data_IF_067309583382
#
_entry.id   IF_067309583382
#
_cell.length_a   1.000
_cell.length_b   1.000
_cell.length_c   1.000
_cell.angle_alpha   90.00
_cell.angle_beta   90.00
_cell.angle_gamma   90.00
#
_symmetry.space_group_name_H-M   'P 1'
#
loop_
_entity.id
_entity.type
_entity.pdbx_description
1 polymer ?
#
# COMPACT_ATOMS: atom_id res chain seq x y z
N UNK A 1 -87.31 10.41 28.97
CA UNK A 1 -85.78 10.29 28.86
C UNK A 1 -85.69 9.09 28.08
N UNK A 2 -84.74 9.42 27.13
CA UNK A 2 -84.52 8.13 26.07
C UNK A 2 -82.81 7.58 26.42
N UNK A 3 -82.43 6.85 27.14
CA UNK A 3 -81.22 6.38 27.06
C UNK A 3 -80.75 5.81 25.40
N UNK A 4 -79.69 6.52 24.99
CA UNK A 4 -78.94 5.94 23.58
C UNK A 4 -77.76 5.08 24.26
N UNK A 5 -77.91 3.70 23.47
CA UNK A 5 -76.47 2.74 24.49
C UNK A 5 -75.89 2.85 22.61
N UNK A 6 -75.54 3.50 23.19
CA UNK A 6 -74.36 2.49 21.50
C UNK A 6 -73.29 1.49 21.41
N UNK A 7 -73.37 1.05 20.77
CA UNK A 7 -72.59 -0.52 20.61
C UNK A 7 -71.03 0.19 20.07
N UNK A 8 -70.05 -0.17 21.15
CA UNK A 8 -68.26 0.20 20.63
C UNK A 8 -68.87 -1.58 19.89
N UNK A 9 -68.23 -1.58 18.78
CA UNK A 9 -67.59 -2.32 17.78
C UNK A 9 -66.02 -2.42 17.93
N UNK A 10 -65.40 -3.34 18.45
CA UNK A 10 -64.21 -3.44 18.57
C UNK A 10 -63.55 -4.52 17.96
N UNK A 11 -63.16 -3.70 16.43
CA UNK A 11 -62.83 -4.62 15.73
C UNK A 11 -61.30 -5.55 15.83
N UNK A 12 -61.09 -6.51 16.22
CA UNK A 12 -59.46 -7.38 16.86
C UNK A 12 -59.43 -7.15 15.60
N UNK A 13 -58.06 -6.54 15.19
CA UNK A 13 -56.96 -6.55 14.13
C UNK A 13 -56.09 -7.81 15.01
N UNK A 14 -56.22 -9.09 13.70
CA UNK A 14 -55.90 -10.36 14.11
C UNK A 14 -54.31 -10.00 13.36
N UNK A 15 -53.71 -9.29 13.90
CA UNK A 15 -51.84 -9.11 13.52
C UNK A 15 -51.52 -10.69 13.50
N UNK A 16 -51.51 -11.09 11.81
CA UNK A 16 -51.11 -12.79 11.14
C UNK A 16 -49.76 -12.13 11.50
N UNK A 17 -48.74 -12.68 12.46
CA UNK A 17 -47.46 -13.25 12.09
C UNK A 17 -47.17 -14.27 11.24
N UNK A 18 -46.66 -14.01 10.05
CA UNK A 18 -46.37 -14.88 9.36
C UNK A 18 -44.71 -15.56 9.77
N UNK A 19 -45.11 -16.42 10.25
CA UNK A 19 -44.22 -17.53 10.44
C UNK A 19 -43.26 -17.58 9.52
N UNK A 20 -41.97 -17.06 9.82
CA UNK A 20 -40.71 -17.03 8.54
C UNK A 20 -40.35 -18.43 8.56
N UNK A 21 -39.99 -19.01 7.74
CA UNK A 21 -40.07 -20.62 7.82
C UNK A 21 -38.15 -20.72 8.20
N UNK A 22 -37.78 -21.47 9.06
CA UNK A 22 -36.81 -21.57 9.50
C UNK A 22 -35.44 -21.73 8.45
N UNK A 23 -36.14 -22.64 8.01
CA UNK A 23 -34.88 -22.99 7.03
C UNK A 23 -34.62 -21.91 5.84
N UNK A 24 -35.67 -21.39 5.37
CA UNK A 24 -35.32 -19.73 4.48
C UNK A 24 -34.60 -19.02 4.73
N UNK A 25 -34.27 -18.58 6.21
CA UNK A 25 -33.97 -17.80 7.08
C UNK A 25 -32.21 -18.40 6.92
N UNK A 26 -32.31 -19.54 7.54
CA UNK A 26 -30.67 -19.96 7.78
C UNK A 26 -30.06 -20.49 5.86
N UNK A 27 -30.77 -20.10 5.13
CA UNK A 27 -30.70 -20.71 3.72
C UNK A 27 -30.13 -18.98 3.16
N UNK A 28 -30.78 -17.85 3.79
CA UNK A 28 -30.31 -16.82 3.48
C UNK A 28 -28.76 -16.30 4.28
N UNK A 29 -28.62 -17.36 5.46
CA UNK A 29 -27.96 -16.34 6.20
C UNK A 29 -26.69 -16.91 5.68
N UNK A 30 -26.51 -18.16 5.44
CA UNK A 30 -25.27 -19.67 4.73
C UNK A 30 -24.77 -18.71 3.38
N UNK A 31 -25.89 -18.06 2.53
CA UNK A 31 -25.58 -17.58 1.36
C UNK A 31 -24.81 -16.20 1.26
N UNK A 32 -25.14 -15.95 2.34
CA UNK A 32 -24.63 -13.92 2.72
C UNK A 32 -23.22 -14.42 3.18
N UNK A 33 -23.15 -15.01 4.01
CA UNK A 33 -21.52 -15.96 4.43
C UNK A 33 -21.02 -16.07 3.27
N UNK A 34 -20.92 -16.56 2.23
CA UNK A 34 -20.30 -17.08 1.55
C UNK A 34 -19.93 -16.25 0.64
N UNK A 35 -20.94 -15.53 -0.38
CA UNK A 35 -21.01 -14.18 -1.02
C UNK A 35 -19.85 -13.38 -0.39
N UNK A 36 -19.86 -13.27 1.50
CA UNK A 36 -19.08 -12.12 1.74
C UNK A 36 -17.45 -12.63 1.89
N UNK A 37 -17.27 -13.80 1.80
CA UNK A 37 -15.79 -14.24 1.71
C UNK A 37 -15.46 -14.58 0.21
N UNK A 38 -15.91 -14.60 -0.46
CA UNK A 38 -15.88 -14.87 -2.02
C UNK A 38 -15.82 -13.42 -2.32
N UNK A 39 -16.12 -12.41 -2.11
CA UNK A 39 -16.26 -10.83 -2.28
C UNK A 39 -14.65 -10.65 -1.27
N UNK A 40 -14.54 -11.03 -0.30
CA UNK A 40 -12.89 -10.50 0.76
C UNK A 40 -11.87 -11.38 0.03
N UNK A 41 -12.36 -12.37 -0.51
CA UNK A 41 -11.02 -13.32 -1.77
C UNK A 41 -11.26 -12.76 -2.63
N UNK A 42 -11.86 -12.32 -3.51
CA UNK A 42 -11.76 -11.49 -5.02
C UNK A 42 -11.16 -9.97 -4.69
N UNK A 43 -11.15 -9.75 -3.66
CA UNK A 43 -10.47 -8.12 -3.05
C UNK A 43 -9.49 -8.42 -2.78
N UNK A 44 -8.88 -9.29 -2.25
CA UNK A 44 -7.18 -9.80 -1.57
C UNK A 44 -6.55 -10.51 -3.01
N UNK A 45 -7.01 -11.10 -3.86
CA UNK A 45 -6.54 -11.35 -5.22
C UNK A 45 -6.23 -10.25 -6.22
N UNK A 46 -7.25 -9.21 -6.16
CA UNK A 46 -6.59 -7.83 -7.06
C UNK A 46 -5.75 -6.68 -6.63
N UNK A 47 -5.77 -7.03 -5.03
CA UNK A 47 -4.39 -6.10 -4.44
C UNK A 47 -3.49 -7.10 -4.77
N UNK A 48 -3.08 -8.53 -4.77
CA UNK A 48 -1.66 -8.92 -5.23
C UNK A 48 -1.57 -8.90 -6.54
N UNK A 49 -2.53 -8.58 -7.45
CA UNK A 49 -2.49 -8.06 -8.90
C UNK A 49 -2.05 -7.03 -9.22
N UNK A 50 -1.88 -5.82 -8.27
CA UNK A 50 -1.05 -4.64 -8.45
C UNK A 50 0.49 -4.71 -8.31
N UNK A 51 1.45 -5.82 -8.75
CA UNK A 51 2.60 -6.14 -8.95
C UNK A 51 2.42 -6.30 -10.53
N UNK A 52 2.59 -5.57 -10.87
CA UNK A 52 1.75 -5.46 -12.45
C UNK A 52 2.29 -4.18 -13.12
N UNK A 53 2.49 -2.95 -12.56
CA UNK A 53 3.24 -1.73 -12.72
C UNK A 53 4.53 -1.68 -12.25
N UNK A 54 5.17 -2.37 -12.82
CA UNK A 54 7.03 -1.71 -12.19
C UNK A 54 6.84 -0.09 -12.04
N UNK A 55 6.81 0.45 -10.17
CA UNK A 55 6.89 1.04 -9.65
C UNK A 55 8.12 2.43 -10.62
N UNK A 56 8.86 1.52 -11.23
CA UNK A 56 10.14 2.17 -11.73
C UNK A 56 9.93 2.90 -13.34
N UNK A 57 10.23 4.06 -13.82
CA UNK A 57 9.63 4.26 -14.77
C UNK A 57 11.30 5.07 -15.30
N UNK A 58 11.82 4.26 -15.85
CA UNK A 58 13.05 4.06 -16.81
C UNK A 58 13.06 4.99 -17.38
N UNK A 59 14.73 5.78 -17.63
CA UNK A 59 14.69 6.79 -18.68
C UNK A 59 15.49 6.33 -20.13
N UNK A 60 15.12 6.84 -21.23
CA UNK A 60 15.45 6.06 -22.59
C UNK A 60 17.27 6.25 -22.90
N UNK A 61 17.63 6.91 -22.04
CA UNK A 61 19.24 7.21 -21.47
C UNK A 61 19.94 7.70 -20.19
N UNK A 62 20.24 6.52 -19.61
CA UNK A 62 20.99 6.70 -18.48
C UNK A 62 21.55 8.33 -18.19
N UNK A 63 21.61 9.07 -17.16
CA UNK A 63 22.24 10.25 -16.87
C UNK A 63 23.08 9.59 -15.12
N UNK A 64 24.13 10.89 -15.36
CA UNK A 64 24.87 11.07 -14.68
C UNK A 64 24.37 11.52 -13.47
N UNK A 65 24.43 11.12 -12.37
CA UNK A 65 23.77 11.18 -11.04
C UNK A 65 24.54 12.40 -10.31
N UNK A 66 24.28 13.94 -10.60
CA UNK A 66 24.82 15.38 -9.56
C UNK A 66 26.01 15.16 -10.11
N UNK A 67 26.43 14.95 -11.41
CA UNK A 67 28.42 14.92 -11.94
C UNK A 67 29.41 13.99 -10.65
N UNK A 68 28.95 13.02 -9.61
CA UNK A 68 29.28 12.83 -9.07
C UNK A 68 30.69 11.35 -9.25
N UNK A 69 31.74 11.46 -8.95
CA UNK A 69 32.37 10.04 -9.40
C UNK A 69 32.21 9.08 -8.59
N UNK A 70 31.74 9.50 -7.06
CA UNK A 70 31.54 8.59 -5.96
C UNK A 70 30.00 8.67 -5.04
N UNK A 71 29.33 8.07 -4.65
CA UNK A 71 28.45 8.37 -3.52
C UNK A 71 28.75 7.64 -3.30
N UNK A 72 28.27 7.63 -1.27
CA UNK A 72 28.00 6.91 -0.24
C UNK A 72 26.17 6.56 0.06
N UNK A 73 25.01 5.77 -0.20
CA UNK A 73 24.39 5.64 0.76
C UNK A 73 24.12 4.69 1.66
N UNK A 74 23.30 5.42 2.69
CA UNK A 74 22.82 4.43 3.95
C UNK A 74 21.57 3.53 3.63
N UNK A 75 21.49 2.43 3.40
CA UNK A 75 19.97 1.79 3.12
C UNK A 75 19.30 1.70 4.56
N UNK A 76 18.17 2.53 4.23
CA UNK A 76 16.25 2.31 4.92
C UNK A 76 15.77 1.42 4.55
N UNK A 77 15.10 0.76 3.55
CA UNK A 77 14.62 -0.23 3.22
C UNK A 77 15.00 -0.87 2.19
N UNK A 78 14.80 -2.32 2.64
CA UNK A 78 15.40 -3.20 1.02
C UNK A 78 13.58 -3.80 0.52
N UNK A 79 13.85 -3.61 -0.84
CA UNK A 79 12.92 -3.80 -1.73
C UNK A 79 13.07 -5.32 -2.84
N UNK A 80 13.62 -6.42 -2.33
CA UNK A 80 13.62 -7.17 -3.16
C UNK A 80 15.27 -6.84 -4.09
N UNK A 81 15.46 -6.70 -5.15
CA UNK A 81 16.68 -6.33 -6.20
C UNK A 81 16.69 -4.89 -6.15
N UNK A 82 16.27 -4.52 -5.09
CA UNK A 82 16.80 -2.92 -4.96
C UNK A 82 16.56 -2.49 -3.42
N UNK A 83 17.25 -1.03 -3.15
CA UNK A 83 16.71 -0.42 -1.25
C UNK A 83 16.27 1.16 -1.95
N UNK A 84 15.97 1.56 -0.76
CA UNK A 84 15.40 2.74 -0.84
C UNK A 84 16.78 3.05 0.40
N UNK A 85 17.38 4.19 -0.38
CA UNK A 85 18.45 4.69 0.58
C UNK A 85 18.26 5.91 1.02
N UNK A 86 19.34 6.90 1.41
CA UNK A 86 19.73 7.82 1.89
C UNK A 86 21.17 8.47 1.37
N UNK A 87 21.13 9.37 0.85
CA UNK A 87 22.28 9.94 0.27
C UNK A 87 23.42 10.62 1.42
N UNK A 88 24.82 10.38 1.83
CA UNK A 88 25.62 11.10 2.50
C UNK A 88 25.33 12.30 2.25
N UNK A 89 25.31 12.99 3.11
CA UNK A 89 25.65 14.23 3.76
C UNK A 89 27.25 14.93 3.99
N UNK A 90 27.13 16.28 4.09
CA UNK A 90 28.38 16.87 4.54
C UNK A 90 29.05 15.76 5.78
N UNK A 91 30.29 16.02 5.90
CA UNK A 91 30.81 15.94 7.14
C UNK A 91 30.70 17.06 8.46
N UNK A 92 29.82 16.42 8.78
CA UNK A 92 29.63 17.63 10.61
C UNK A 92 30.74 16.39 11.69
N UNK A 93 31.60 17.55 12.27
CA UNK A 93 32.62 16.76 13.19
C UNK A 93 33.66 15.63 13.00
N UNK A 94 33.48 15.46 11.59
CA UNK A 94 34.25 14.30 11.24
C UNK A 94 33.66 12.78 10.88
N UNK A 95 32.14 13.07 11.36
CA UNK A 95 31.37 11.64 11.37
C UNK A 95 30.30 11.79 9.59
N UNK A 96 30.50 11.01 9.24
CA UNK A 96 29.47 11.07 8.00
C UNK A 96 28.04 11.14 8.53
N UNK A 97 27.41 12.34 7.74
CA UNK A 97 25.92 11.79 8.07
C UNK A 97 25.21 11.82 6.52
N UNK A 98 23.63 11.00 6.79
CA UNK A 98 22.73 10.17 5.92
C UNK A 98 21.70 11.57 5.56
N UNK A 99 21.73 12.59 5.58
CA UNK A 99 20.62 13.33 5.29
C UNK A 99 19.79 13.89 3.95
N UNK A 100 21.03 13.64 3.50
CA UNK A 100 21.00 14.38 1.47
C UNK A 100 19.76 13.07 1.05
N UNK A 101 19.87 13.24 -0.15
CA UNK A 101 18.64 12.71 -0.76
C UNK A 101 17.97 11.34 -0.98
N UNK A 102 16.88 11.14 -0.26
CA UNK A 102 16.20 9.39 -0.78
C UNK A 102 16.67 9.17 -1.87
N UNK A 103 16.96 8.04 -2.05
CA UNK A 103 17.02 7.44 -3.89
C UNK A 103 16.66 6.06 -3.55
N UNK A 104 16.56 4.93 -4.67
CA UNK A 104 16.35 3.93 -5.07
C UNK A 104 17.08 3.42 -5.70
N UNK A 105 18.63 2.58 -4.80
CA UNK A 105 19.76 1.98 -5.81
C UNK A 105 19.49 0.36 -6.36
N UNK A 106 19.81 0.16 -7.43
CA UNK A 106 19.12 -1.09 -8.13
C UNK A 106 20.59 -2.26 -7.53
N UNK A 107 20.29 -3.31 -6.73
CA UNK A 107 21.38 -4.50 -6.59
C UNK A 107 21.20 -5.03 -6.06
N UNK A 108 21.35 -6.50 -5.49
CA UNK A 108 21.32 -7.33 -4.53
C UNK A 108 22.02 -7.51 -3.68
N UNK A 109 21.17 -8.54 -2.73
CA UNK A 109 22.02 -8.75 -0.80
C UNK A 109 22.00 -7.60 0.17
N UNK A 110 20.97 -6.17 0.10
CA UNK A 110 21.29 -5.26 0.97
C UNK A 110 20.68 -5.77 2.42
N UNK A 111 21.15 -5.23 2.89
CA UNK A 111 20.18 -4.95 5.05
C UNK A 111 19.98 -3.91 5.26
N UNK A 112 19.07 -3.52 5.85
CA UNK A 112 18.63 -2.22 6.44
C UNK A 112 20.07 -1.59 7.41
N UNK A 113 20.25 -0.02 7.37
CA UNK A 113 21.70 0.72 7.95
C UNK A 113 22.81 0.32 6.94
N UNK A 114 22.62 -0.54 6.09
CA UNK A 114 24.00 -0.89 5.48
C UNK A 114 24.64 0.27 4.94
N UNK A 115 25.52 0.97 4.91
CA UNK A 115 26.33 1.92 3.76
C UNK A 115 27.12 1.31 2.82
N UNK A 116 26.32 1.36 1.62
CA UNK A 116 26.87 1.33 0.22
C UNK A 116 27.41 2.15 -0.49
N UNK A 117 28.68 2.37 -1.13
CA UNK A 117 29.20 3.13 -2.33
C UNK A 117 29.44 2.93 -3.79
N UNK A 118 28.70 3.68 -4.52
CA UNK A 118 28.54 3.65 -5.62
C UNK A 118 29.32 4.23 -6.57
N UNK A 119 30.31 3.77 -6.84
CA UNK A 119 30.79 4.70 -7.95
C UNK A 119 30.32 4.84 -9.47
N UNK A 120 30.59 6.31 -10.56
CA UNK A 120 29.87 6.71 -11.06
C UNK A 120 28.36 6.12 -11.51
N UNK A 121 27.84 7.10 -10.28
CA UNK A 121 26.40 6.57 -10.20
C UNK A 121 25.48 7.24 -11.37
N UNK A 122 24.93 6.65 -12.07
CA UNK A 122 23.95 7.16 -12.98
C UNK A 122 22.30 7.18 -12.14
N UNK A 123 21.54 8.15 -13.08
CA UNK A 123 20.50 8.04 -12.58
C UNK A 123 19.53 7.26 -14.07
N UNK A 124 19.02 6.00 -13.67
CA UNK A 124 18.58 5.57 -14.79
C UNK A 124 16.90 5.62 -14.94
N UNK A 125 16.18 6.21 -14.09
CA UNK A 125 14.75 6.64 -14.01
C UNK A 125 14.48 7.01 -12.59
N UNK A 126 13.11 6.62 -12.22
CA UNK A 126 12.26 7.50 -11.00
C UNK A 126 11.21 6.05 -10.70
N UNK A 127 11.06 6.14 -8.72
CA UNK A 127 10.32 5.16 -8.48
C UNK A 127 9.45 6.09 -7.44
N UNK A 128 8.35 5.39 -7.75
CA UNK A 128 7.12 5.78 -7.16
C UNK A 128 6.81 5.20 -6.25
N UNK A 129 6.82 5.68 -4.84
CA UNK A 129 5.93 4.70 -3.63
C UNK A 129 5.16 5.71 -3.02
N UNK A 130 4.78 5.31 -1.77
CA UNK A 130 3.95 5.58 -0.90
C UNK A 130 4.28 5.38 0.56
N UNK A 131 4.53 6.88 1.51
CA UNK A 131 5.27 6.28 2.72
C UNK A 131 4.34 5.79 3.70
N UNK A 132 4.62 5.86 4.98
CA UNK A 132 3.65 4.83 5.80
C UNK A 132 2.51 5.92 6.20
N UNK A 133 3.14 7.13 6.00
CA UNK A 133 1.71 8.22 6.33
C UNK A 133 0.98 8.37 5.17
N UNK A 134 0.69 7.76 4.05
CA UNK A 134 -0.16 7.56 3.09
C UNK A 134 0.31 8.35 1.69
N UNK A 135 1.62 9.24 2.04
CA UNK A 135 1.87 10.48 1.23
C UNK A 135 2.31 9.72 -0.15
N UNK A 136 2.60 10.09 -1.25
CA UNK A 136 3.36 9.53 -2.67
C UNK A 136 4.14 10.46 -2.76
N UNK A 137 5.10 9.69 -2.70
CA UNK A 137 6.86 10.28 -3.07
C UNK A 137 7.16 9.50 -4.50
N UNK A 138 8.33 10.46 -5.38
CA UNK A 138 8.77 9.93 -6.28
C UNK A 138 10.34 10.16 -5.89
N UNK A 139 11.36 9.29 -5.62
CA UNK A 139 12.74 9.36 -5.53
C UNK A 139 13.58 8.67 -6.93
N UNK A 140 15.00 9.36 -7.40
CA UNK A 140 15.41 8.95 -8.14
C UNK A 140 15.70 7.19 -7.80
N UNK A 141 15.96 6.69 -9.40
CA UNK A 141 16.56 5.48 -9.40
C UNK A 141 18.03 5.68 -10.01
N UNK A 142 19.36 4.78 -9.41
CA UNK A 142 20.95 5.11 -9.20
C UNK A 142 21.00 3.22 -9.42
N UNK A 143 21.93 3.28 -10.36
CA UNK A 143 22.81 2.12 -10.97
C UNK A 143 24.22 2.86 -11.05
N UNK A 144 24.96 1.52 -10.95
CA UNK A 144 26.39 1.71 -11.10
C UNK A 144 27.46 0.89 -10.37
N UNK A 145 28.79 1.28 -10.85
CA UNK A 145 29.68 0.09 -9.87
C UNK A 145 29.62 0.11 -8.27
N UNK A 146 28.83 -0.81 -7.56
CA UNK A 146 28.98 -0.66 -6.03
C UNK A 146 30.39 -1.85 -5.46
N UNK A 147 30.57 -1.01 -4.39
CA UNK A 147 31.73 -2.08 -3.53
C UNK A 147 31.15 -1.97 -1.82
#
# INVERSE_FOLDING_TARGET
MASISMPVNCKKETIIYKTMNKKSFFLGVVTGIVLTFVGLFVIGLVNQNSAGNDPIQYLEKPMSYENKKETSFKVLQVLGNAALATEASDKIGGDVMYYGNTVLILGENYYSDQIVTVKNPQRVGTYGYTTNGGMPKTVPVIDGDME
#
